data_IF_467379239248
#
_entry.id   IF_467379239248
#
_cell.length_a   1.000
_cell.length_b   1.000
_cell.length_c   1.000
_cell.angle_alpha   90.00
_cell.angle_beta   90.00
_cell.angle_gamma   90.00
#
_symmetry.space_group_name_H-M   'P 1'
#
loop_
_entity.id
_entity.type
_entity.pdbx_description
1 polymer ?
#
# COMPACT_ATOMS: atom_id res chain seq x y z
N UNK A 1 -14.92 -21.49 12.09
CA UNK A 1 -15.40 -21.71 10.54
C UNK A 1 -15.06 -20.27 9.83
N UNK A 2 -16.22 -19.40 10.46
CA UNK A 2 -16.32 -18.05 9.54
C UNK A 2 -14.88 -17.01 9.82
N UNK A 3 -13.60 -17.36 11.00
CA UNK A 3 -12.70 -16.67 10.41
C UNK A 3 -11.72 -16.88 9.38
N UNK A 4 -11.62 -18.20 8.85
CA UNK A 4 -11.15 -18.88 8.14
C UNK A 4 -11.59 -18.65 6.29
N UNK A 5 -12.95 -18.51 6.01
CA UNK A 5 -13.87 -18.04 5.42
C UNK A 5 -13.28 -16.01 5.32
N UNK A 6 -13.89 -15.86 6.15
CA UNK A 6 -12.88 -14.03 6.17
C UNK A 6 -11.33 -13.85 5.20
N UNK A 7 -10.81 -15.09 6.27
CA UNK A 7 -8.94 -14.79 5.49
C UNK A 7 -9.18 -14.84 4.18
N UNK A 8 -9.53 -16.43 3.64
CA UNK A 8 -9.64 -16.82 2.02
C UNK A 8 -10.14 -15.66 1.73
N UNK A 9 -11.05 -14.80 1.68
CA UNK A 9 -12.19 -13.77 1.18
C UNK A 9 -11.01 -12.49 0.76
N UNK A 10 -10.65 -12.50 2.18
CA UNK A 10 -9.83 -11.26 1.84
C UNK A 10 -7.95 -11.51 1.24
N UNK A 11 -7.97 -12.96 0.97
CA UNK A 11 -6.73 -13.30 -0.03
C UNK A 11 -6.80 -13.34 -1.40
N UNK A 12 -8.31 -13.40 -1.85
CA UNK A 12 -8.91 -13.54 -3.02
C UNK A 12 -8.98 -12.11 -3.44
N UNK A 13 -9.46 -11.03 -2.55
CA UNK A 13 -9.74 -9.83 -3.14
C UNK A 13 -8.24 -9.20 -3.22
N UNK A 14 -7.36 -9.23 -2.83
CA UNK A 14 -5.59 -9.03 -2.35
C UNK A 14 -5.68 -9.37 -3.96
N UNK A 15 -5.57 -10.76 -4.47
CA UNK A 15 -5.07 -11.17 -5.50
C UNK A 15 -5.37 -11.06 -6.84
N UNK A 16 -7.27 -10.77 -7.00
CA UNK A 16 -7.83 -10.24 -7.77
C UNK A 16 -7.30 -9.02 -8.13
N UNK A 17 -7.56 -8.04 -7.13
CA UNK A 17 -7.34 -6.64 -7.14
C UNK A 17 -5.64 -6.38 -8.11
N UNK A 18 -5.05 -7.17 -6.87
CA UNK A 18 -3.60 -6.71 -8.04
C UNK A 18 -3.19 -7.11 -9.54
N UNK A 19 -3.98 -8.27 -9.44
CA UNK A 19 -4.15 -9.11 -10.88
C UNK A 19 -4.54 -8.41 -12.10
N UNK A 20 -5.73 -7.49 -11.33
CA UNK A 20 -6.33 -6.21 -12.16
C UNK A 20 -5.41 -5.21 -12.49
N UNK A 21 -5.07 -4.88 -11.84
CA UNK A 21 -3.94 -3.53 -11.43
C UNK A 21 -2.92 -4.33 -12.47
N UNK A 22 -1.94 -5.25 -12.37
CA UNK A 22 -1.56 -5.82 -13.57
C UNK A 22 -1.65 -5.64 -15.06
N UNK A 23 -3.07 -6.47 -14.85
CA UNK A 23 -3.97 -6.21 -16.43
C UNK A 23 -4.23 -4.88 -16.88
N UNK A 24 -4.72 -3.76 -16.15
CA UNK A 24 -4.99 -2.72 -16.65
C UNK A 24 -3.74 -2.26 -17.14
N UNK A 25 -2.80 -2.02 -17.07
CA UNK A 25 -1.79 -1.71 -17.78
C UNK A 25 -1.89 -1.66 -19.01
N UNK A 26 -2.16 -2.43 -19.75
CA UNK A 26 -2.06 -2.91 -21.25
C UNK A 26 -2.85 -1.80 -21.91
N UNK A 27 -3.56 -1.41 -21.22
CA UNK A 27 -4.92 -0.63 -22.06
C UNK A 27 -5.50 0.81 -21.86
N UNK A 28 -4.15 1.39 -20.70
CA UNK A 28 -4.84 2.70 -20.42
C UNK A 28 -3.83 3.48 -21.33
N UNK A 29 -4.77 4.55 -22.09
CA UNK A 29 -4.39 5.41 -22.66
C UNK A 29 -5.20 6.62 -22.11
N UNK A 30 -4.43 7.50 -20.95
CA UNK A 30 -5.09 8.43 -19.84
C UNK A 30 -5.30 8.76 -18.77
N UNK A 31 -5.04 9.62 -18.35
CA UNK A 31 -4.81 9.95 -16.74
C UNK A 31 -5.84 9.73 -16.03
N UNK A 32 -6.88 8.73 -16.45
CA UNK A 32 -8.38 8.02 -15.55
C UNK A 32 -7.30 7.10 -14.15
N UNK A 33 -8.18 6.96 -13.10
CA UNK A 33 -7.79 6.41 -12.43
C UNK A 33 -8.91 4.82 -12.53
N UNK A 34 -7.79 3.37 -12.43
CA UNK A 34 -8.70 2.20 -13.22
C UNK A 34 -9.49 1.81 -11.82
N UNK A 35 -10.58 1.35 -12.24
CA UNK A 35 -11.46 1.14 -10.76
C UNK A 35 -10.78 -0.02 -9.52
N UNK A 36 -9.78 -0.67 -10.19
CA UNK A 36 -8.65 -1.21 -9.62
C UNK A 36 -8.15 -0.26 -8.63
N UNK A 37 -7.34 0.62 -9.16
CA UNK A 37 -6.18 1.73 -8.15
C UNK A 37 -7.19 2.04 -7.53
N UNK A 38 -8.46 2.44 -7.56
CA UNK A 38 -9.64 3.41 -6.73
C UNK A 38 -9.41 2.48 -5.28
N UNK A 39 -9.35 0.99 -5.54
CA UNK A 39 -9.76 -0.05 -4.39
C UNK A 39 -7.97 -0.31 -3.48
N UNK A 40 -7.13 0.69 -3.91
CA UNK A 40 -5.85 0.41 -3.03
C UNK A 40 -5.85 0.72 -1.47
N UNK A 41 -6.75 2.12 -1.27
CA UNK A 41 -7.41 2.04 0.39
C UNK A 41 -7.75 1.48 1.01
N UNK A 42 -9.09 0.11 0.46
CA UNK A 42 -9.46 -0.75 1.30
C UNK A 42 -8.61 -2.01 0.94
N UNK A 43 -8.10 -2.34 0.02
CA UNK A 43 -6.27 -3.26 0.13
C UNK A 43 -5.80 -3.33 1.72
N UNK A 44 -5.19 -1.98 1.37
CA UNK A 44 -5.12 -1.31 2.76
C UNK A 44 -5.15 -1.67 3.99
N UNK A 45 -6.49 -1.41 4.33
CA UNK A 45 -7.51 -1.25 5.56
C UNK A 45 -7.46 -2.83 5.10
N UNK A 46 -7.73 -3.90 4.53
CA UNK A 46 -7.90 -5.43 4.49
C UNK A 46 -6.69 -6.06 5.24
N UNK A 47 -5.66 -5.65 4.69
CA UNK A 47 -4.40 -5.74 5.35
C UNK A 47 -4.07 -5.53 6.49
N UNK A 48 -4.13 -4.40 7.24
CA UNK A 48 -4.57 -4.20 8.50
C UNK A 48 -5.33 -5.08 9.45
N UNK A 49 -6.72 -5.28 8.69
CA UNK A 49 -7.60 -6.27 9.65
C UNK A 49 -7.13 -7.70 9.18
N UNK A 50 -6.66 -8.34 8.03
CA UNK A 50 -6.15 -9.66 8.30
C UNK A 50 -4.80 -9.88 7.87
N UNK A 51 -3.76 -9.94 8.98
CA UNK A 51 -2.66 -10.51 8.68
C UNK A 51 -2.15 -11.98 7.49
N UNK A 52 -3.27 -12.62 7.88
CA UNK A 52 -3.17 -13.68 6.16
C UNK A 52 -3.00 -13.31 5.18
N UNK A 53 -3.00 -12.41 5.04
CA UNK A 53 -3.40 -11.50 3.28
C UNK A 53 -1.79 -10.62 2.89
N UNK A 54 -1.20 -11.00 3.71
CA UNK A 54 -0.05 -9.63 3.64
C UNK A 54 0.61 -10.95 2.95
N UNK A 55 0.72 -11.96 2.70
CA UNK A 55 1.89 -12.73 2.11
C UNK A 55 1.86 -12.58 -0.16
N UNK A 56 0.13 -12.37 0.32
CA UNK A 56 -0.07 -12.41 -1.04
C UNK A 56 -0.40 -10.81 -1.79
N UNK A 57 -0.32 -10.09 -0.78
CA UNK A 57 -0.21 -8.78 -1.20
C UNK A 57 1.09 -8.15 -1.94
N UNK A 58 2.05 -8.69 -0.39
CA UNK A 58 4.04 -8.91 -1.35
C UNK A 58 4.47 -9.27 -2.05
N UNK A 59 3.20 -9.99 -2.63
CA UNK A 59 3.76 -11.03 -3.96
C UNK A 59 3.01 -10.32 -5.30
N UNK A 60 1.78 -9.51 -4.88
CA UNK A 60 1.13 -8.95 -5.81
C UNK A 60 1.57 -7.95 -6.14
N UNK A 61 2.19 -7.19 -5.10
CA UNK A 61 3.19 -5.85 -5.34
C UNK A 61 4.22 -5.82 -5.75
N UNK A 62 5.21 -7.28 -6.15
CA UNK A 62 5.80 -7.28 -6.98
C UNK A 62 5.83 -7.00 -8.09
N UNK A 63 4.97 -7.84 -8.95
CA UNK A 63 4.27 -7.48 -10.01
C UNK A 63 3.59 -6.37 -10.59
N UNK A 64 3.68 -5.61 -9.96
CA UNK A 64 2.99 -4.42 -9.99
C UNK A 64 3.79 -3.70 -10.54
N UNK A 65 3.67 -2.07 -10.71
CA UNK A 65 4.53 -1.16 -11.38
C UNK A 65 4.21 -0.25 -9.59
N UNK A 66 5.23 0.41 -9.52
CA UNK A 66 5.12 1.32 -8.43
C UNK A 66 5.13 2.27 -8.34
N UNK A 67 4.48 2.68 -9.79
CA UNK A 67 3.82 4.34 -10.26
C UNK A 67 2.50 4.77 -9.55
N UNK A 68 2.00 3.25 -9.65
CA UNK A 68 0.21 3.28 -9.05
C UNK A 68 -0.01 3.52 -7.96
N UNK A 69 1.31 3.02 -6.95
CA UNK A 69 1.42 3.36 -5.23
C UNK A 69 1.60 5.33 -5.08
N UNK A 70 1.76 5.63 -6.23
CA UNK A 70 2.66 7.16 -5.30
C UNK A 70 1.50 7.98 -5.51
N UNK A 71 -0.08 7.73 -5.73
CA UNK A 71 -0.88 8.32 -5.40
C UNK A 71 -1.43 8.14 -3.97
N UNK A 72 -1.35 7.12 -3.41
CA UNK A 72 -1.10 6.63 -2.27
C UNK A 72 -0.23 6.34 -1.22
N UNK A 73 0.72 7.11 -1.48
CA UNK A 73 2.10 7.63 -0.59
C UNK A 73 1.52 7.94 1.00
N UNK A 74 0.83 8.74 0.63
CA UNK A 74 0.35 9.56 2.50
C UNK A 74 -0.31 8.13 3.16
N UNK A 75 -1.23 6.99 2.54
CA UNK A 75 -1.65 6.45 3.43
C UNK A 75 -0.86 5.03 3.47
N UNK A 76 0.22 4.74 2.93
CA UNK A 76 1.28 3.45 2.99
C UNK A 76 2.04 4.18 4.15
N UNK A 77 2.56 5.29 4.48
CA UNK A 77 3.42 5.96 5.12
C UNK A 77 2.22 5.63 6.35
N UNK A 78 0.90 6.26 6.81
CA UNK A 78 -0.12 6.17 7.67
C UNK A 78 0.27 4.71 7.74
N UNK A 79 0.03 3.43 7.09
CA UNK A 79 0.36 2.48 7.94
C UNK A 79 1.18 1.85 8.21
N UNK A 80 2.90 2.47 7.71
CA UNK A 80 3.86 2.43 7.99
C UNK A 80 4.20 2.51 9.44
N UNK A 81 3.33 3.31 10.14
CA UNK A 81 3.34 3.63 11.66
C UNK A 81 2.80 2.62 12.36
N UNK A 82 2.03 2.13 12.03
CA UNK A 82 1.69 0.92 12.85
C UNK A 82 2.37 -0.45 12.89
N UNK A 83 2.61 -1.27 13.74
CA UNK A 83 3.16 -2.44 12.97
C UNK A 83 2.78 -3.79 12.55
N UNK A 84 1.24 -3.61 12.27
CA UNK A 84 0.17 -4.18 11.13
C UNK A 84 1.43 -3.72 9.54
N UNK A 85 1.90 -2.55 9.26
CA UNK A 85 2.46 -1.83 8.20
C UNK A 85 3.62 -2.34 7.50
N UNK A 86 4.32 -3.48 8.39
CA UNK A 86 5.91 -3.58 7.96
C UNK A 86 6.06 -4.41 6.56
N UNK A 87 4.64 -4.73 6.43
CA UNK A 87 4.42 -5.51 5.16
C UNK A 87 4.72 -4.46 3.83
N UNK A 88 4.83 -3.53 4.29
CA UNK A 88 4.84 -2.14 3.17
C UNK A 88 6.09 -1.75 2.96
N UNK A 89 6.78 -2.06 3.69
CA UNK A 89 8.53 -1.71 3.76
C UNK A 89 9.18 -2.24 2.56
N UNK A 90 9.39 -3.27 1.85
CA UNK A 90 9.74 -3.30 0.59
C UNK A 90 9.09 -3.13 -0.37
N UNK A 91 7.69 -2.29 -0.59
CA UNK A 91 6.93 -2.05 -1.28
C UNK A 91 7.33 -0.38 -1.37
N UNK A 92 7.56 0.09 -0.29
CA UNK A 92 8.23 1.28 -0.27
C UNK A 92 9.70 1.50 0.07
N UNK A 93 10.50 0.75 -0.67
CA UNK A 93 11.74 1.00 -0.21
C UNK A 93 12.43 0.71 -2.07
N UNK A 94 11.36 -0.14 -3.43
CA UNK A 94 11.59 -0.37 -4.13
C UNK A 94 10.63 1.14 -4.85
N UNK A 95 10.21 2.00 -4.24
CA UNK A 95 9.39 3.25 -4.78
C UNK A 95 10.31 4.51 -4.58
N UNK A 96 11.13 4.28 -3.45
CA UNK A 96 11.99 4.88 -3.28
C UNK A 96 13.23 4.87 -4.15
N UNK A 97 13.99 4.15 -4.79
CA UNK A 97 14.37 3.68 -5.95
C UNK A 97 14.19 4.27 -6.96
N UNK A 98 12.63 3.88 -7.32
CA UNK A 98 12.07 3.84 -8.93
C UNK A 98 11.68 5.42 -9.11
N UNK A 99 11.61 6.26 -7.70
CA UNK A 99 10.95 7.69 -7.58
C UNK A 99 11.14 8.21 -6.27
N UNK A 100 12.62 8.80 -6.37
CA UNK A 100 12.89 9.15 -5.07
C UNK A 100 12.37 10.56 -4.66
N UNK A 101 12.49 11.42 -5.93
CA UNK A 101 11.64 13.22 -5.12
C UNK A 101 10.31 12.83 -4.99
N UNK A 102 9.65 12.03 -5.62
CA UNK A 102 8.20 11.84 -5.19
C UNK A 102 7.73 11.11 -3.45
N UNK A 103 8.97 11.20 -2.96
CA UNK A 103 8.66 10.37 -1.48
C UNK A 103 9.29 11.29 -0.80
N UNK A 104 10.13 11.90 -1.69
CA UNK A 104 10.98 12.69 -0.21
C UNK A 104 10.22 13.94 0.67
N UNK A 105 9.34 14.39 -0.21
CA UNK A 105 8.56 15.67 0.63
C UNK A 105 7.32 14.78 1.58
N UNK A 106 6.96 13.74 1.20
CA UNK A 106 5.78 12.49 2.07
C UNK A 106 6.55 12.20 2.61
N UNK A 107 7.58 11.56 2.99
CA UNK A 107 8.52 11.11 4.12
C UNK A 107 9.04 11.97 4.76
N UNK A 108 9.26 13.23 4.38
CA UNK A 108 10.18 14.34 5.47
C UNK A 108 8.37 14.40 6.19
N UNK A 109 7.56 14.48 5.82
CA UNK A 109 5.65 15.48 6.75
C UNK A 109 6.01 14.34 7.63
N UNK A 110 5.95 12.75 7.24
CA UNK A 110 5.36 12.06 8.24
C UNK A 110 6.75 11.67 9.19
N UNK A 111 7.82 11.89 8.54
CA UNK A 111 9.15 11.87 9.82
C UNK A 111 8.91 12.65 10.85
N UNK A 112 8.55 14.40 10.08
CA UNK A 112 8.19 15.38 11.26
C UNK A 112 7.55 15.61 11.90
N UNK A 113 6.15 14.92 11.99
CA UNK A 113 4.93 14.69 12.39
C UNK A 113 5.70 13.83 13.56
N UNK A 114 6.48 12.84 13.89
CA UNK A 114 6.85 12.13 15.32
C UNK A 114 8.00 12.93 15.71
N UNK A 115 9.01 13.72 14.70
CA UNK A 115 9.95 14.86 15.79
C UNK A 115 8.88 15.53 16.68
N UNK A 116 7.99 15.90 16.16
CA UNK A 116 6.78 17.66 17.10
C UNK A 116 6.52 16.88 18.28
N UNK A 117 6.77 15.21 18.36
CA UNK A 117 5.88 14.59 19.65
C UNK A 117 6.81 13.87 20.89
N UNK A 118 7.90 13.96 20.32
CA UNK A 118 8.86 14.12 21.78
C UNK A 118 9.21 14.93 22.30
N UNK A 119 9.14 14.47 24.14
CA UNK A 119 8.88 15.16 25.26
C UNK A 119 9.91 16.43 25.78
N UNK A 120 8.71 17.07 26.13
CA UNK A 120 8.98 18.60 27.02
C UNK A 120 8.82 19.94 26.82
N UNK A 121 7.33 19.38 26.70
CA UNK A 121 6.60 21.30 27.06
C UNK A 121 5.37 20.85 27.43
N UNK A 122 5.10 21.39 29.03
CA UNK A 122 4.23 21.19 29.70
C UNK A 122 3.87 20.05 30.50
#
# INVERSE_FOLDING_TARGET
ETQRSANHLAVQLIESTLMALRLGQESQVGLSVSPAQALIPRLLEVLAAYPASRPAFLEGSRSAPTWIFLRWTSQLLAVLENPEGEVLFPLVERMAVDFPEALRYPIKVSAGSEAAKAPGSR
#
